data_IF_780061051040
#
_entry.id   IF_780061051040
#
_cell.length_a   1.000
_cell.length_b   1.000
_cell.length_c   1.000
_cell.angle_alpha   90.00
_cell.angle_beta   90.00
_cell.angle_gamma   90.00
#
_symmetry.space_group_name_H-M   'P 1'
#
loop_
_entity.id
_entity.type
_entity.pdbx_description
1 polymer ?
#
# COMPACT_ATOMS: atom_id res chain seq x y z
N UNK A 1 64.51 -12.53 62.09
CA UNK A 1 64.97 -10.98 62.85
C UNK A 1 63.97 -10.08 62.47
N UNK A 2 63.21 -9.76 63.90
CA UNK A 2 63.28 -7.90 64.23
C UNK A 2 61.99 -7.74 63.53
N UNK A 3 60.79 -7.18 64.32
CA UNK A 3 59.96 -6.59 65.20
C UNK A 3 59.66 -5.21 64.42
N UNK A 4 58.28 -4.47 64.39
CA UNK A 4 57.74 -4.44 65.38
C UNK A 4 56.94 -3.62 64.35
N UNK A 5 55.38 -3.34 64.94
CA UNK A 5 54.37 -3.07 65.89
C UNK A 5 54.00 -1.31 65.61
N UNK A 6 52.72 -1.32 65.64
CA UNK A 6 52.22 0.03 66.54
C UNK A 6 51.25 0.97 65.50
N UNK A 7 49.87 0.49 65.81
CA UNK A 7 48.92 1.06 66.92
C UNK A 7 48.95 2.25 66.49
N UNK A 8 47.01 2.44 66.00
CA UNK A 8 46.22 3.17 66.91
C UNK A 8 46.04 4.55 65.75
N UNK A 9 45.02 4.85 64.93
CA UNK A 9 43.99 5.76 65.36
C UNK A 9 42.92 5.88 65.08
N UNK A 10 41.71 6.02 65.71
CA UNK A 10 40.22 6.38 65.52
C UNK A 10 40.12 7.77 64.75
N UNK A 11 39.31 7.48 63.62
CA UNK A 11 38.39 8.73 63.50
C UNK A 11 36.83 8.01 62.28
N UNK A 12 35.80 9.05 62.96
CA UNK A 12 34.75 8.18 62.15
C UNK A 12 34.21 9.62 60.92
N UNK A 13 34.05 9.17 59.25
CA UNK A 13 33.86 10.22 58.96
C UNK A 13 32.68 9.91 57.79
N UNK A 14 31.94 9.94 57.69
CA UNK A 14 30.57 10.54 56.71
C UNK A 14 30.96 9.67 55.68
N UNK A 15 29.54 8.73 55.63
CA UNK A 15 29.32 8.02 54.38
C UNK A 15 28.46 8.90 53.80
N UNK A 16 29.25 9.67 52.99
CA UNK A 16 28.13 10.31 51.35
C UNK A 16 27.68 9.10 50.54
N UNK A 17 26.08 8.84 50.62
CA UNK A 17 25.98 7.86 49.65
C UNK A 17 25.06 9.22 48.64
N UNK A 18 26.13 8.86 47.43
CA UNK A 18 25.84 9.63 46.10
C UNK A 18 24.85 8.39 45.70
N UNK A 19 23.16 8.68 45.80
CA UNK A 19 22.78 8.20 45.14
C UNK A 19 22.35 8.52 43.39
N UNK A 20 22.87 7.85 42.52
CA UNK A 20 23.21 8.01 41.03
C UNK A 20 21.78 7.49 40.94
N UNK A 21 20.60 8.86 40.73
CA UNK A 21 19.06 8.05 40.08
C UNK A 21 19.69 8.15 38.61
N UNK A 22 19.68 6.75 37.98
CA UNK A 22 19.94 6.68 36.50
C UNK A 22 18.22 6.87 36.20
N UNK A 23 17.75 8.05 35.42
CA UNK A 23 16.37 8.00 35.42
C UNK A 23 16.44 7.55 33.89
N UNK A 24 16.66 6.36 33.58
CA UNK A 24 16.04 5.70 32.19
C UNK A 24 14.61 5.89 31.63
N UNK A 25 15.41 7.33 30.61
CA UNK A 25 13.90 7.40 29.80
C UNK A 25 13.54 6.21 28.85
N UNK A 26 12.57 5.41 29.67
CA UNK A 26 12.29 4.71 28.57
C UNK A 26 11.34 5.54 27.41
N UNK A 27 12.10 5.95 26.43
CA UNK A 27 11.14 6.05 25.15
C UNK A 27 9.96 5.30 24.84
N UNK A 28 8.89 5.59 24.96
CA UNK A 28 8.10 4.87 24.92
C UNK A 28 7.41 5.12 23.47
N UNK A 29 7.81 4.47 22.47
CA UNK A 29 7.03 4.75 21.30
C UNK A 29 5.72 4.69 21.62
N UNK A 30 5.03 5.82 20.62
CA UNK A 30 3.81 5.92 21.33
C UNK A 30 2.64 4.68 20.40
N UNK A 31 2.52 3.47 20.45
CA UNK A 31 1.99 2.92 19.62
C UNK A 31 0.26 3.46 19.24
N UNK A 32 -0.08 4.22 19.78
CA UNK A 32 -1.18 5.01 19.86
C UNK A 32 -0.85 6.31 18.63
N UNK A 33 0.30 6.08 18.12
CA UNK A 33 0.60 7.43 16.68
C UNK A 33 0.23 6.35 15.77
N UNK A 34 0.70 5.12 15.56
CA UNK A 34 0.59 4.31 14.13
C UNK A 34 -0.83 3.77 14.22
N UNK A 35 -1.82 3.59 15.18
CA UNK A 35 -3.12 3.27 15.23
C UNK A 35 -3.52 4.42 14.40
N UNK A 36 -3.52 5.68 14.82
CA UNK A 36 -3.82 6.79 13.86
C UNK A 36 -4.26 7.10 12.53
N UNK A 37 -2.60 6.55 11.96
CA UNK A 37 -2.61 7.28 10.42
C UNK A 37 -3.06 5.77 9.84
N UNK A 38 -2.63 4.95 10.73
CA UNK A 38 -3.56 4.05 9.48
C UNK A 38 -5.20 3.93 9.46
N UNK A 39 -6.04 4.38 10.30
CA UNK A 39 -7.09 4.58 10.74
C UNK A 39 -7.66 5.86 9.95
N UNK A 40 -7.04 6.93 9.87
CA UNK A 40 -7.45 7.84 8.47
C UNK A 40 -7.30 7.54 7.37
N UNK A 41 -6.03 6.70 6.85
CA UNK A 41 -6.18 6.11 5.51
C UNK A 41 -7.46 4.85 5.24
N UNK A 42 -7.73 4.42 6.29
CA UNK A 42 -8.89 3.50 5.93
C UNK A 42 -9.96 4.16 6.16
N UNK A 43 -10.31 5.37 6.88
CA UNK A 43 -11.67 6.19 6.56
C UNK A 43 -11.15 6.82 5.39
N UNK A 44 -10.15 7.24 4.36
CA UNK A 44 -10.08 8.02 3.68
C UNK A 44 -10.69 7.04 2.27
N UNK A 45 -10.00 5.99 2.50
CA UNK A 45 -10.18 4.45 1.27
C UNK A 45 -11.93 4.30 1.55
N UNK A 46 -12.33 4.42 2.50
CA UNK A 46 -14.11 4.13 2.67
C UNK A 46 -14.95 5.42 2.31
N UNK A 47 -14.22 6.46 2.65
CA UNK A 47 -15.43 7.84 2.36
C UNK A 47 -14.88 7.91 0.53
N UNK A 48 -14.14 7.25 0.13
CA UNK A 48 -14.22 7.28 -1.33
C UNK A 48 -15.23 6.46 -2.52
N UNK A 49 -15.78 6.78 -3.16
CA UNK A 49 -17.18 6.12 -3.84
C UNK A 49 -16.58 6.28 -5.33
N UNK A 50 -15.79 7.54 -5.53
CA UNK A 50 -15.08 7.37 -7.09
C UNK A 50 -14.25 7.95 -6.72
N UNK A 51 -12.92 7.30 -7.91
CA UNK A 51 -11.78 8.03 -8.02
C UNK A 51 -11.45 8.03 -9.20
N UNK A 52 -10.84 9.33 -10.19
CA UNK A 52 -10.28 9.25 -11.12
C UNK A 52 -8.79 9.60 -11.33
N UNK A 53 -7.70 9.47 -11.84
CA UNK A 53 -6.40 9.82 -11.52
C UNK A 53 -5.79 9.80 -13.11
N UNK A 54 -4.89 10.64 -13.36
CA UNK A 54 -3.50 9.58 -14.19
C UNK A 54 -2.18 9.16 -13.34
N UNK A 55 -1.46 8.33 -13.64
CA UNK A 55 -0.94 7.92 -13.16
C UNK A 55 0.55 7.88 -13.68
N UNK A 56 2.27 7.49 -13.39
CA UNK A 56 2.87 7.84 -13.65
C UNK A 56 2.91 5.76 -13.12
N UNK A 57 3.88 5.07 -14.29
CA UNK A 57 4.42 4.00 -13.28
C UNK A 57 5.91 3.65 -13.64
N UNK A 58 6.87 3.05 -13.08
CA UNK A 58 8.23 2.49 -13.20
C UNK A 58 7.92 1.06 -12.32
N UNK A 59 8.56 -0.28 -12.73
CA UNK A 59 9.20 -1.97 -12.72
C UNK A 59 10.50 -1.74 -12.69
N UNK A 60 10.69 -1.66 -11.36
CA UNK A 60 12.21 -2.37 -11.35
C UNK A 60 12.43 -3.93 -10.64
N UNK A 61 13.57 -4.46 -11.21
CA UNK A 61 13.23 -6.04 -11.21
C UNK A 61 14.88 -5.85 -11.02
N UNK A 62 15.72 -6.65 -9.91
CA UNK A 62 16.92 -6.66 -9.86
C UNK A 62 17.81 -7.18 -11.00
N UNK A 63 17.56 -8.22 -12.25
CA UNK A 63 18.56 -8.13 -13.69
C UNK A 63 17.76 -7.51 -14.47
N UNK A 64 16.91 -6.52 -14.55
CA UNK A 64 15.70 -6.20 -15.98
C UNK A 64 16.22 -4.37 -15.65
N UNK A 65 15.65 -3.92 -17.24
CA UNK A 65 15.77 -2.85 -17.49
C UNK A 65 14.60 -2.20 -16.67
N UNK A 66 14.56 -0.81 -16.17
CA UNK A 66 13.74 -0.17 -15.57
C UNK A 66 12.34 -0.15 -16.33
N UNK A 67 11.12 -0.42 -16.31
CA UNK A 67 10.17 -0.37 -17.17
C UNK A 67 9.13 0.62 -17.00
N UNK A 68 8.92 1.86 -17.49
CA UNK A 68 7.67 2.47 -17.39
C UNK A 68 6.58 2.62 -18.54
N UNK A 69 5.35 2.89 -17.74
CA UNK A 69 4.48 2.69 -18.16
C UNK A 69 3.59 4.48 -17.82
N UNK A 70 2.61 4.77 -18.77
CA UNK A 70 1.81 5.90 -18.20
C UNK A 70 0.11 5.86 -18.75
N UNK A 71 -0.78 6.30 -17.87
CA UNK A 71 -1.92 6.22 -18.31
C UNK A 71 -3.16 7.28 -17.72
N UNK A 72 -4.15 6.63 -17.29
CA UNK A 72 -5.67 7.00 -17.08
C UNK A 72 -6.01 6.21 -15.86
N UNK A 73 -6.86 5.90 -14.79
CA UNK A 73 -7.15 5.06 -13.45
C UNK A 73 -8.06 6.08 -13.26
N UNK A 74 -9.74 4.87 -13.25
CA UNK A 74 -11.05 5.05 -12.63
C UNK A 74 -11.54 4.13 -11.61
N UNK A 75 -11.87 4.35 -10.77
CA UNK A 75 -12.82 3.60 -9.62
C UNK A 75 -13.93 4.17 -9.11
N UNK A 76 -15.38 3.29 -9.54
CA UNK A 76 -16.63 3.46 -9.28
C UNK A 76 -16.49 2.34 -8.46
N UNK A 77 -17.26 2.34 -6.94
CA UNK A 77 -17.36 1.63 -6.01
C UNK A 77 -18.78 1.47 -5.98
N UNK A 78 -19.20 0.46 -5.65
CA UNK A 78 -18.30 -1.32 -5.72
C UNK A 78 -18.24 -1.98 -7.02
N UNK A 79 -16.95 -2.31 -7.00
CA UNK A 79 -16.39 -3.05 -7.91
C UNK A 79 -16.24 -2.73 -9.66
N UNK A 80 -15.86 -1.63 -9.51
CA UNK A 80 -15.85 -1.09 -10.85
C UNK A 80 -14.76 -0.35 -11.19
N UNK A 81 -13.54 -0.90 -11.51
CA UNK A 81 -12.03 -0.33 -12.04
C UNK A 81 -12.04 -0.15 -13.69
N UNK A 82 -11.08 0.75 -13.89
CA UNK A 82 -10.47 0.83 -15.88
C UNK A 82 -9.14 1.45 -15.11
N UNK A 83 -7.79 -0.06 -15.47
CA UNK A 83 -6.95 0.89 -15.80
C UNK A 83 -6.48 0.74 -17.37
N UNK A 84 -5.83 1.88 -17.34
CA UNK A 84 -5.70 2.23 -18.84
C UNK A 84 -4.09 2.90 -19.13
N UNK A 85 -3.65 1.88 -19.69
CA UNK A 85 -2.13 2.37 -20.05
C UNK A 85 -2.29 2.65 -21.27
N UNK A 86 -1.69 4.07 -21.27
CA UNK A 86 -1.71 5.11 -22.58
C UNK A 86 -0.30 4.79 -23.68
N UNK A 87 1.02 4.97 -22.31
CA UNK A 87 2.24 4.64 -22.98
C UNK A 87 2.81 3.57 -22.24
N UNK A 88 4.42 3.05 -22.58
CA UNK A 88 4.24 2.85 -24.05
C UNK A 88 3.66 1.56 -25.26
N UNK A 89 2.92 0.82 -24.37
CA UNK A 89 1.68 -0.13 -25.21
C UNK A 89 0.78 0.00 -24.47
N UNK A 90 -0.20 0.72 -25.40
CA UNK A 90 -1.74 0.67 -24.89
C UNK A 90 -2.07 -0.37 -24.50
N UNK A 91 -2.91 -0.65 -23.11
CA UNK A 91 -3.29 -1.76 -22.50
C UNK A 91 -4.84 -1.44 -21.87
N UNK A 92 -5.31 -1.89 -21.42
CA UNK A 92 -6.71 -1.58 -20.87
C UNK A 92 -7.08 -2.70 -20.31
N UNK A 93 -7.16 -2.68 -18.59
CA UNK A 93 -7.68 -3.48 -17.73
C UNK A 93 -8.75 -2.54 -17.09
N UNK A 94 -10.43 -3.83 -17.45
CA UNK A 94 -11.47 -3.31 -16.61
C UNK A 94 -11.63 -4.60 -16.33
N UNK A 95 -12.50 -4.09 -14.93
CA UNK A 95 -13.10 -4.93 -13.81
C UNK A 95 -14.29 -4.16 -13.90
N UNK A 96 -15.69 -5.13 -13.93
CA UNK A 96 -16.89 -4.96 -13.69
C UNK A 96 -17.46 -5.96 -12.65
N UNK A 97 -18.70 -5.94 -12.31
CA UNK A 97 -19.30 -6.18 -11.98
C UNK A 97 -19.16 -8.18 -12.12
N UNK A 98 -19.21 -8.34 -13.21
CA UNK A 98 -19.20 -9.73 -13.65
C UNK A 98 -17.86 -10.47 -14.40
N UNK A 99 -17.06 -9.19 -14.82
CA UNK A 99 -15.55 -9.95 -15.63
C UNK A 99 -14.88 -9.07 -15.36
N UNK A 100 -13.49 -9.26 -15.34
CA UNK A 100 -12.34 -8.70 -15.52
C UNK A 100 -11.93 -9.15 -17.42
N UNK A 101 -11.75 -7.82 -17.86
CA UNK A 101 -11.20 -7.93 -19.21
C UNK A 101 -9.73 -7.11 -18.99
N UNK A 102 -8.98 -7.68 -19.58
CA UNK A 102 -7.25 -7.16 -20.43
C UNK A 102 -7.23 -7.75 -21.88
N UNK A 103 -7.29 -6.12 -22.40
CA UNK A 103 -7.10 -5.69 -24.03
C UNK A 103 -5.47 -5.16 -24.12
N UNK A 104 -4.92 -5.91 -25.06
CA UNK A 104 -4.12 -5.07 -25.48
C UNK A 104 -4.39 -4.67 -26.96
N UNK A 105 -3.97 -3.70 -27.10
CA UNK A 105 -4.66 -2.93 -28.13
C UNK A 105 -3.63 -2.76 -29.39
N UNK A 106 -2.65 -2.90 -29.38
CA UNK A 106 -1.53 -3.08 -30.41
C UNK A 106 -1.07 -4.75 -30.45
N UNK A 107 -1.87 -5.44 -30.00
CA UNK A 107 -1.50 -7.15 -30.27
C UNK A 107 -3.21 -7.55 -31.19
N UNK A 108 -3.95 -6.31 -30.50
CA UNK A 108 -5.28 -6.82 -31.18
C UNK A 108 -5.74 -7.81 -30.65
N UNK A 109 -5.72 -8.14 -29.56
CA UNK A 109 -6.14 -9.03 -28.59
C UNK A 109 -6.94 -8.66 -27.07
N UNK A 110 -7.91 -9.58 -26.87
CA UNK A 110 -8.57 -9.36 -25.85
C UNK A 110 -8.45 -10.77 -24.85
N UNK A 111 -8.66 -10.83 -23.11
CA UNK A 111 -9.03 -11.74 -22.77
C UNK A 111 -9.60 -11.39 -21.60
N UNK A 112 -11.34 -12.12 -21.46
CA UNK A 112 -11.80 -12.15 -20.21
C UNK A 112 -11.84 -13.10 -20.01
N UNK A 113 -12.24 -13.17 -18.22
CA UNK A 113 -12.47 -13.71 -17.05
C UNK A 113 -13.46 -13.62 -16.04
N UNK A 114 -14.30 -14.55 -15.79
CA UNK A 114 -15.24 -14.59 -15.07
C UNK A 114 -14.51 -13.73 -13.48
N UNK A 115 -15.74 -12.87 -12.59
CA UNK A 115 -14.55 -11.62 -11.51
C UNK A 115 -15.39 -12.95 -10.26
N UNK A 116 -14.53 -13.37 -9.56
CA UNK A 116 -15.29 -13.47 -8.40
C UNK A 116 -14.36 -12.70 -6.77
N UNK A 117 -15.55 -12.43 -6.66
CA UNK A 117 -14.76 -11.47 -5.50
C UNK A 117 -13.56 -11.97 -4.63
N UNK A 118 -13.81 -13.63 -4.12
CA UNK A 118 -12.36 -14.14 -3.80
C UNK A 118 -11.13 -13.45 -5.11
N UNK A 119 -11.52 -13.61 -5.79
CA UNK A 119 -10.38 -13.19 -7.20
C UNK A 119 -9.45 -11.72 -7.38
N UNK A 120 -9.82 -10.91 -6.61
CA UNK A 120 -9.53 -8.94 -5.86
C UNK A 120 -7.89 -9.69 -5.24
N UNK A 121 -6.72 -8.94 -5.72
CA UNK A 121 -5.54 -9.12 -4.77
C UNK A 121 -5.24 -7.88 -5.00
N UNK A 122 -4.22 -7.77 -3.38
CA UNK A 122 -3.18 -6.53 -3.93
C UNK A 122 -4.05 -4.97 -3.61
N UNK A 123 -3.85 -4.00 -4.44
CA UNK A 123 -4.02 -2.65 -4.20
C UNK A 123 -5.53 -2.38 -4.57
N UNK A 124 -5.87 -3.60 -5.83
CA UNK A 124 -7.33 -3.31 -6.31
C UNK A 124 -8.64 -3.83 -5.23
N UNK A 125 -7.94 -5.03 -4.48
CA UNK A 125 -8.66 -5.66 -3.51
C UNK A 125 -8.95 -4.43 -2.23
N UNK A 126 -7.64 -3.92 -2.08
CA UNK A 126 -8.05 -2.75 -0.70
C UNK A 126 -8.95 -1.49 -1.41
N UNK A 127 -8.66 -0.96 -2.67
CA UNK A 127 -9.16 0.10 -2.83
C UNK A 127 -10.71 -0.16 -3.68
N UNK A 128 -11.19 -1.42 -3.96
CA UNK A 128 -12.48 -1.60 -4.32
C UNK A 128 -13.25 -1.98 -3.25
N UNK A 129 -12.58 -2.77 -2.28
CA UNK A 129 -13.54 -3.69 -1.36
C UNK A 129 -13.83 -2.50 0.23
N UNK A 130 -13.22 -1.51 0.60
CA UNK A 130 -13.15 -0.92 1.73
C UNK A 130 -14.39 -0.34 2.01
N UNK A 131 -15.24 -0.53 1.30
CA UNK A 131 -16.46 0.23 1.42
C UNK A 131 -17.47 -0.85 1.82
N UNK A 132 -17.41 -2.53 1.38
CA UNK A 132 -18.11 -3.48 2.28
C UNK A 132 -17.60 -4.33 3.13
N UNK A 133 -16.33 -4.15 3.52
CA UNK A 133 -15.52 -4.42 4.56
C UNK A 133 -15.26 -3.00 5.88
N UNK A 134 -15.65 -4.15 7.10
CA UNK A 134 -15.58 -3.08 8.43
C UNK A 134 -14.19 -2.78 8.39
N UNK A 135 -13.63 -1.81 9.11
CA UNK A 135 -12.53 -1.70 9.92
C UNK A 135 -11.80 -3.26 10.37
N UNK A 136 -12.45 -3.93 11.33
CA UNK A 136 -12.03 -5.70 11.92
C UNK A 136 -11.99 -6.58 10.33
N UNK A 137 -12.30 -6.35 9.52
CA UNK A 137 -12.71 -7.26 8.20
C UNK A 137 -11.17 -6.87 7.70
N UNK A 138 -10.68 -5.34 7.96
CA UNK A 138 -9.68 -5.16 7.05
C UNK A 138 -8.50 -5.70 7.82
N UNK A 139 -8.46 -5.55 8.86
CA UNK A 139 -7.70 -5.96 10.22
C UNK A 139 -7.21 -7.41 9.60
N UNK A 140 -8.16 -7.83 9.76
CA UNK A 140 -8.26 -9.51 10.30
C UNK A 140 -7.72 -10.34 8.46
N UNK A 141 -7.55 -9.20 7.22
CA UNK A 141 -7.04 -9.67 6.49
C UNK A 141 -5.65 -9.14 6.06
N UNK A 142 -5.27 -8.32 6.27
CA UNK A 142 -3.92 -7.50 6.19
C UNK A 142 -3.65 -6.85 7.43
N UNK A 143 -2.13 -7.03 7.42
CA UNK A 143 -1.00 -6.73 8.70
C UNK A 143 -0.67 -4.87 8.15
N UNK A 144 -0.90 -3.71 8.52
CA UNK A 144 -0.70 -2.50 8.63
C UNK A 144 0.35 -2.26 9.16
N UNK A 145 1.22 -1.52 8.97
CA UNK A 145 2.15 -0.63 9.80
C UNK A 145 2.73 0.42 9.60
N UNK A 146 3.14 1.32 10.26
CA UNK A 146 3.86 2.21 9.79
C UNK A 146 5.52 2.71 9.58
N UNK A 147 5.34 2.67 8.14
CA UNK A 147 6.51 3.10 7.55
C UNK A 147 7.54 4.91 7.68
N UNK A 148 6.55 5.37 8.52
CA UNK A 148 6.73 7.17 8.32
C UNK A 148 6.98 7.80 7.26
N UNK A 149 7.75 8.81 7.21
CA UNK A 149 7.22 9.75 6.15
C UNK A 149 8.23 9.82 5.86
N UNK A 150 8.33 10.12 4.01
CA UNK A 150 9.44 10.26 2.93
C UNK A 150 8.71 11.01 2.06
N UNK A 151 9.58 11.59 1.14
CA UNK A 151 8.96 12.40 -0.09
C UNK A 151 7.33 13.29 0.44
N UNK A 152 7.29 13.99 1.52
CA UNK A 152 6.21 14.45 1.91
C UNK A 152 4.76 13.78 1.95
N UNK A 153 5.22 12.32 1.71
CA UNK A 153 3.93 11.73 2.13
C UNK A 153 4.02 10.68 3.28
N UNK A 154 3.10 10.26 4.22
CA UNK A 154 3.19 9.25 4.91
C UNK A 154 3.04 8.05 4.56
N UNK A 155 4.00 7.14 5.09
CA UNK A 155 3.88 5.45 4.22
C UNK A 155 3.00 4.57 5.30
N UNK A 156 2.12 3.60 4.65
CA UNK A 156 2.08 2.76 5.53
C UNK A 156 2.37 1.32 4.77
N UNK A 157 3.22 0.65 5.14
CA UNK A 157 2.45 -1.02 4.82
C UNK A 157 1.54 -2.00 4.67
N UNK A 158 1.49 -2.39 4.17
CA UNK A 158 -0.10 -3.29 4.07
C UNK A 158 0.36 -4.87 3.66
N UNK A 159 0.33 -5.63 4.63
CA UNK A 159 1.18 -6.96 4.22
C UNK A 159 -0.40 -7.93 4.55
N UNK A 160 -0.74 -8.97 3.21
CA UNK A 160 -1.53 -9.95 3.54
C UNK A 160 -1.59 -10.81 4.51
N UNK A 161 -2.30 -11.25 4.94
CA UNK A 161 -2.06 -12.51 6.06
C UNK A 161 -2.44 -13.40 5.61
N UNK A 162 -2.87 -14.10 4.48
CA UNK A 162 -3.13 -15.14 4.21
C UNK A 162 -2.47 -14.66 2.30
N UNK A 163 -1.55 -15.63 2.26
CA UNK A 163 -0.73 -15.93 0.92
C UNK A 163 -1.37 -15.33 -0.63
N UNK A 164 -1.24 -14.13 -1.06
CA UNK A 164 -1.64 -13.67 -2.42
C UNK A 164 -1.00 -14.08 -3.56
N UNK A 165 -1.74 -14.66 -4.57
CA UNK A 165 -0.71 -14.97 -5.54
C UNK A 165 -0.09 -13.81 -6.41
N UNK A 166 1.34 -13.71 -6.45
CA UNK A 166 2.31 -12.34 -6.69
C UNK A 166 2.55 -11.37 -6.15
N UNK A 167 2.01 -10.98 -4.85
CA UNK A 167 1.63 -10.20 -3.98
C UNK A 167 2.52 -10.56 -2.86
N UNK A 168 3.67 -10.08 -1.85
CA UNK A 168 4.22 -10.10 -1.39
C UNK A 168 3.63 -8.88 -0.17
N UNK A 169 4.04 -7.59 -0.41
CA UNK A 169 3.52 -6.60 0.63
C UNK A 169 3.29 -5.40 -0.27
N UNK A 170 2.54 -4.60 -0.25
CA UNK A 170 2.16 -3.08 -0.29
C UNK A 170 2.81 -2.07 0.47
N UNK A 171 2.81 -0.91 -0.32
CA UNK A 171 3.49 0.14 0.35
C UNK A 171 2.66 1.27 0.04
N UNK A 172 1.85 2.08 1.29
CA UNK A 172 0.69 3.07 0.57
C UNK A 172 0.85 4.49 1.04
N UNK A 173 1.49 5.39 -0.23
CA UNK A 173 1.80 6.91 0.60
C UNK A 173 0.36 7.77 0.43
N UNK A 174 0.39 7.79 1.41
CA UNK A 174 -1.08 9.94 1.70
C UNK A 174 -0.25 10.68 1.82
N UNK A 175 -0.77 11.77 1.43
CA UNK A 175 -0.53 12.91 1.76
C UNK A 175 -1.00 13.71 3.05
N UNK A 176 -0.96 14.75 3.36
CA UNK A 176 -1.47 15.23 4.67
C UNK A 176 -2.76 15.34 5.19
N UNK A 177 -3.60 15.17 4.03
CA UNK A 177 -5.16 14.94 4.00
C UNK A 177 -5.79 13.55 3.82
N UNK A 178 -5.00 12.63 3.62
CA UNK A 178 -4.91 11.29 3.85
C UNK A 178 -5.16 10.33 2.51
N UNK A 179 -5.58 11.54 0.77
CA UNK A 179 -5.14 11.23 0.15
C UNK A 179 -4.24 10.32 -0.25
N UNK A 180 -5.10 9.21 -1.49
CA UNK A 180 -3.40 8.35 -1.62
C UNK A 180 -2.86 8.91 -2.68
N UNK A 181 -1.40 9.28 -2.62
CA UNK A 181 -0.84 9.95 -4.13
C UNK A 181 0.80 8.69 -4.41
N UNK A 182 0.62 7.95 -4.09
CA UNK A 182 1.52 6.81 -4.78
C UNK A 182 1.27 5.34 -3.78
N UNK A 183 1.53 4.07 -4.97
CA UNK A 183 1.94 2.85 -3.88
C UNK A 183 2.63 2.04 -4.76
N UNK A 184 3.54 1.07 -3.58
CA UNK A 184 4.19 0.22 -4.19
C UNK A 184 3.69 -1.23 -3.79
N UNK A 185 4.06 -2.10 -5.18
CA UNK A 185 3.83 -3.57 -4.53
C UNK A 185 5.32 -4.07 -4.73
N UNK A 186 5.30 -4.91 -3.83
CA UNK A 186 6.53 -6.11 -3.97
C UNK A 186 5.89 -7.40 -4.34
N UNK A 187 6.27 -7.92 -5.54
CA UNK A 187 6.19 -9.21 -5.87
C UNK A 187 7.07 -10.21 -5.28
N UNK A 188 6.40 -11.81 -5.40
CA UNK A 188 7.39 -12.83 -5.14
C UNK A 188 8.73 -13.21 -5.79
N UNK A 189 8.66 -12.35 -7.02
CA UNK A 189 10.13 -12.76 -7.84
C UNK A 189 10.97 -11.22 -7.34
N UNK A 190 10.96 -10.55 -6.38
CA UNK A 190 11.89 -9.37 -6.06
C UNK A 190 11.41 -8.07 -6.62
N UNK A 191 10.78 -8.45 -7.77
CA UNK A 191 10.16 -6.81 -8.37
C UNK A 191 9.65 -6.21 -7.53
N UNK A 192 9.99 -4.63 -8.08
CA UNK A 192 8.93 -3.51 -7.33
C UNK A 192 8.41 -2.50 -8.33
N UNK A 193 6.47 -2.58 -7.87
CA UNK A 193 6.33 -1.43 -8.87
C UNK A 193 5.93 -0.39 -7.82
N UNK A 194 6.14 0.34 -8.53
CA UNK A 194 5.48 2.01 -7.93
C UNK A 194 4.62 2.77 -8.91
N UNK A 195 4.39 3.32 -8.87
CA UNK A 195 2.98 3.93 -9.33
C UNK A 195 2.83 5.31 -8.47
N UNK A 196 2.49 6.52 -9.01
CA UNK A 196 2.32 7.56 -8.83
C UNK A 196 1.05 7.91 -8.89
N UNK A 197 0.33 8.75 -8.69
CA UNK A 197 -0.98 9.31 -9.07
C UNK A 197 -1.27 10.77 -8.80
N UNK A 198 -1.33 11.50 -10.16
CA UNK A 198 -1.61 12.90 -10.76
C UNK A 198 -2.76 13.09 -11.17
N UNK A 199 -3.27 14.63 -11.11
CA UNK A 199 -4.58 15.00 -11.07
C UNK A 199 -5.78 14.18 -10.64
N UNK A 200 -5.66 13.95 -9.71
CA UNK A 200 -7.06 12.98 -8.57
C UNK A 200 -7.82 13.81 -8.04
N UNK A 201 -9.04 13.13 -8.83
CA UNK A 201 -10.36 13.67 -8.77
C UNK A 201 -11.31 12.27 -7.73
N UNK A 202 -11.60 13.15 -6.69
CA UNK A 202 -11.86 12.20 -5.14
C UNK A 202 -13.62 12.43 -5.37
N UNK A 203 -14.67 11.58 -5.41
CA UNK A 203 -16.39 11.50 -4.81
C UNK A 203 -16.69 12.42 -6.50
N UNK A 204 -16.24 12.62 -7.54
CA UNK A 204 -16.87 12.82 -8.84
C UNK A 204 -17.47 12.03 -9.63
N UNK A 205 -18.35 12.76 -10.25
CA UNK A 205 -19.52 11.66 -11.38
C UNK A 205 -18.24 11.13 -12.50
N UNK A 206 -18.34 9.76 -12.76
CA UNK A 206 -17.70 9.07 -13.73
C UNK A 206 -19.05 8.48 -14.53
N UNK A 207 -18.57 8.88 -16.08
CA UNK A 207 -19.27 8.70 -17.23
C UNK A 207 -19.12 6.90 -16.49
N UNK A 208 -20.66 5.68 -16.35
CA UNK A 208 -20.53 4.33 -16.40
C UNK A 208 -20.25 3.98 -17.50
N UNK A 209 -20.18 4.38 -18.90
CA UNK A 209 -19.76 4.05 -20.27
C UNK A 209 -18.55 3.71 -20.22
N UNK A 210 -17.41 4.10 -19.57
CA UNK A 210 -16.37 3.85 -18.99
C UNK A 210 -15.69 2.55 -18.35
N UNK A 211 -16.94 1.74 -17.72
CA UNK A 211 -16.81 0.44 -17.25
C UNK A 211 -17.38 -0.36 -18.20
N UNK A 212 -17.65 -0.31 -18.96
CA UNK A 212 -17.97 -1.04 -20.10
C UNK A 212 -17.29 -1.16 -21.33
N UNK A 213 -16.68 -2.21 -21.52
CA UNK A 213 -15.76 -3.02 -23.01
C UNK A 213 -16.74 -3.79 -23.64
N UNK A 214 -16.78 -3.47 -25.13
CA UNK A 214 -17.30 -4.61 -26.10
C UNK A 214 -15.63 -3.90 -27.36
N UNK A 215 -15.15 -5.48 -27.16
CA UNK A 215 -14.36 -5.33 -28.35
C UNK A 215 -14.28 -4.98 -29.88
N UNK A 216 -13.20 -3.85 -30.31
CA UNK A 216 -13.72 -3.69 -31.28
C UNK A 216 -13.85 -4.94 -32.64
N UNK A 217 -14.22 -4.50 -33.72
CA UNK A 217 -13.91 -5.55 -34.86
C UNK A 217 -12.46 -5.54 -35.28
N UNK A 218 -12.37 -7.20 -35.60
CA UNK A 218 -11.38 -7.91 -35.87
C UNK A 218 -10.25 -8.09 -34.53
N UNK A 219 -10.50 -7.57 -32.82
CA UNK A 219 -10.02 -8.28 -31.83
C UNK A 219 -10.30 -9.59 -31.99
N UNK A 220 -8.88 -10.51 -31.82
CA UNK A 220 -9.10 -12.04 -30.84
C UNK A 220 -9.19 -11.65 -29.37
N UNK A 221 -10.96 -12.75 -29.21
CA UNK A 221 -10.88 -13.09 -27.73
C UNK A 221 -11.37 -14.04 -27.25
N UNK A 222 -9.95 -14.33 -26.03
CA UNK A 222 -9.62 -15.26 -25.25
C UNK A 222 -10.62 -15.49 -24.15
N UNK A 223 -11.56 -16.15 -24.06
CA UNK A 223 -12.52 -16.32 -22.84
C UNK A 223 -11.65 -17.80 -22.25
N UNK A 224 -11.58 -16.94 -20.61
CA UNK A 224 -11.09 -17.93 -19.68
C UNK A 224 -12.14 -18.74 -18.86
N UNK A 225 -12.25 -19.97 -18.47
CA UNK A 225 -13.04 -20.81 -17.33
C UNK A 225 -13.29 -19.95 -16.64
#
# INVERSE_FOLDING_TARGET
MIKRLVIMSRGPSLSLLAAICCWSLAATSPAGAQSAVVDRMIESLASTQTLSADFSQTTAAKSARLRSASGTFYISKPGLLRWEVKKPYPQIQLLNDKEFWLFDVDLAQASVRPVHAANLTGIAALLLNTNSLTREQLLSRYGFSDLGARDGLQWIGVTPKTAEPGITSLAVGVDSESLLRRFEIHDNLGQVTRVELTRILKNVAIDPKLFQFTPPAGVSVLRAP
#
